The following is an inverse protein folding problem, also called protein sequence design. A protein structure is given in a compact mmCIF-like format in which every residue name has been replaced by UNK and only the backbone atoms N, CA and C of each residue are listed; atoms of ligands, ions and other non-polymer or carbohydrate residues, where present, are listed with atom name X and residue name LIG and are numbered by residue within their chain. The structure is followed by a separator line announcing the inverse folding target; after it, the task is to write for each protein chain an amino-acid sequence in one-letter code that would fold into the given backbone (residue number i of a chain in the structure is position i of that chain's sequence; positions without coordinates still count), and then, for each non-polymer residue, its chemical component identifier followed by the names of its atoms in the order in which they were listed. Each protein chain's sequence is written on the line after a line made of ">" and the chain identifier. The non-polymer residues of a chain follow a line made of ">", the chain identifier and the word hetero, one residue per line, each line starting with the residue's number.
data_IF_852299318648
#
_entry.id   IF_852299318648
#
_cell.length_a   1.000
_cell.length_b   1.000
_cell.length_c   1.000
_cell.angle_alpha   90.00
_cell.angle_beta   90.00
_cell.angle_gamma   90.00
#
_symmetry.space_group_name_H-M   'P 1'
#
loop_
_entity.id
_entity.type
_entity.pdbx_description
1 polymer ?
#
# COMPACT_ATOMS: atom_id res chain seq x y z
N UNK A 1 -7.91 -6.99 -34.50
CA UNK A 1 -7.10 -7.27 -34.27
C UNK A 1 -6.40 -6.65 -33.35
N UNK A 2 -6.49 -7.79 -31.89
CA UNK A 2 -5.52 -6.69 -30.51
C UNK A 2 -4.45 -7.20 -30.34
N UNK A 3 -3.75 -5.61 -30.57
CA UNK A 3 -2.33 -5.75 -30.33
C UNK A 3 -2.03 -6.29 -29.34
N UNK A 4 -1.10 -7.68 -28.75
CA UNK A 4 -0.55 -7.63 -27.41
C UNK A 4 -0.09 -6.49 -26.69
N UNK A 5 1.04 -5.60 -27.73
CA UNK A 5 1.76 -5.29 -26.98
C UNK A 5 1.05 -3.47 -26.65
N UNK A 6 0.02 -3.27 -27.50
CA UNK A 6 -0.56 -2.05 -26.85
C UNK A 6 -1.70 -2.30 -25.71
N UNK A 7 -2.11 -3.40 -25.16
CA UNK A 7 -2.87 -4.30 -24.31
C UNK A 7 -1.79 -3.88 -22.96
N UNK A 8 -0.41 -4.42 -23.13
CA UNK A 8 0.33 -4.48 -22.18
C UNK A 8 0.55 -2.90 -21.84
N UNK A 9 0.61 -1.83 -23.02
CA UNK A 9 0.71 -0.28 -22.51
C UNK A 9 -0.30 -0.25 -21.87
N UNK A 10 -1.63 -0.61 -22.23
CA UNK A 10 -2.59 -0.15 -20.94
C UNK A 10 -2.41 -0.60 -19.82
N UNK A 11 -2.09 -1.83 -19.68
CA UNK A 11 -2.27 -2.01 -17.95
C UNK A 11 -0.75 -1.45 -17.25
N UNK A 12 -0.07 -1.10 -18.35
CA UNK A 12 1.28 -0.04 -17.81
C UNK A 12 0.77 1.23 -17.12
N UNK A 13 0.13 1.61 -18.17
CA UNK A 13 -0.55 3.02 -18.23
C UNK A 13 -1.50 2.69 -16.90
N UNK A 14 -2.89 2.28 -16.70
CA UNK A 14 -3.71 2.07 -15.12
C UNK A 14 -3.03 1.73 -14.28
N UNK A 15 -1.49 1.28 -14.07
CA UNK A 15 -0.35 0.66 -12.94
C UNK A 15 -0.28 2.00 -12.35
N UNK A 16 0.64 2.95 -13.64
CA UNK A 16 1.38 4.29 -13.63
C UNK A 16 0.52 5.23 -12.95
N UNK A 17 -0.83 5.34 -13.05
CA UNK A 17 -2.01 6.44 -12.97
C UNK A 17 -2.57 6.32 -11.61
N UNK A 18 -2.51 5.01 -11.19
CA UNK A 18 -2.80 4.28 -9.44
C UNK A 18 -2.03 4.73 -9.02
N UNK A 19 -0.11 4.75 -9.31
CA UNK A 19 0.45 5.14 -8.30
C UNK A 19 0.68 6.56 -8.48
N UNK A 20 0.69 7.46 -9.56
CA UNK A 20 0.65 8.83 -9.92
C UNK A 20 0.30 9.16 -8.71
N UNK A 21 -0.58 8.89 -7.48
CA UNK A 21 -1.01 9.84 -6.35
C UNK A 21 0.24 9.80 -5.37
N UNK A 22 0.36 10.80 -4.34
CA UNK A 22 1.72 10.77 -3.76
C UNK A 22 1.15 9.91 -2.28
N UNK A 23 0.13 10.16 -1.96
CA UNK A 23 -0.31 9.58 -0.46
C UNK A 23 -0.41 7.88 -0.79
N UNK A 24 -0.94 7.38 -2.06
CA UNK A 24 -0.71 5.81 -2.62
C UNK A 24 0.72 5.47 -2.89
N UNK A 25 1.71 6.34 -3.19
CA UNK A 25 3.51 5.77 -3.34
C UNK A 25 3.67 6.27 -1.97
N UNK A 26 3.45 6.96 -1.04
CA UNK A 26 3.93 7.01 0.13
C UNK A 26 2.95 5.79 1.02
N UNK A 27 1.88 4.90 0.78
CA UNK A 27 1.56 3.87 1.79
C UNK A 27 2.43 2.61 0.82
N UNK A 28 2.58 2.95 -0.08
CA UNK A 28 3.27 1.87 -0.74
C UNK A 28 4.36 1.18 -0.26
N UNK A 29 5.66 2.47 -0.11
CA UNK A 29 6.41 2.60 0.29
C UNK A 29 6.62 2.41 2.08
N UNK A 30 5.79 2.68 2.24
CA UNK A 30 5.84 1.85 4.32
C UNK A 30 5.42 0.83 4.25
N UNK A 31 4.32 0.56 3.04
CA UNK A 31 4.48 -1.20 3.60
C UNK A 31 5.21 -2.33 2.83
N UNK A 32 6.57 -1.59 2.45
CA UNK A 32 7.25 -2.15 1.66
C UNK A 32 8.18 -2.82 2.97
N UNK A 33 8.47 -1.49 4.09
CA UNK A 33 9.32 -2.08 5.04
C UNK A 33 8.78 -2.76 6.25
N UNK A 34 7.38 -3.17 6.27
CA UNK A 34 6.69 -4.20 7.44
C UNK A 34 4.99 -3.76 6.92
N UNK A 35 4.38 -5.15 7.84
CA UNK A 35 3.23 -4.81 7.62
C UNK A 35 2.68 -4.16 8.54
N UNK A 36 1.39 -3.06 8.25
CA UNK A 36 0.70 -1.49 8.90
C UNK A 36 -0.33 -2.14 9.27
N UNK A 37 -1.18 -1.66 10.69
CA UNK A 37 -2.61 -1.87 10.46
C UNK A 37 -3.39 -0.34 10.23
N UNK A 38 -4.39 -0.35 9.93
CA UNK A 38 -4.68 1.13 9.67
C UNK A 38 -4.76 2.33 10.56
N UNK A 39 -5.05 2.13 11.19
CA UNK A 39 -4.43 3.27 12.35
C UNK A 39 -2.55 3.46 12.58
N UNK A 40 -2.19 2.70 12.11
CA UNK A 40 -0.66 3.20 12.43
C UNK A 40 -0.73 3.97 10.95
N UNK A 41 -1.42 3.45 10.06
CA UNK A 41 -1.10 4.63 8.65
C UNK A 41 -1.84 5.61 8.84
N UNK A 42 -2.82 5.70 9.35
CA UNK A 42 -3.81 6.72 9.66
C UNK A 42 -2.65 7.89 10.51
N UNK A 43 -2.07 7.48 11.66
CA UNK A 43 -1.13 8.38 12.56
C UNK A 43 -0.28 8.44 11.60
N UNK A 44 0.68 7.26 10.40
CA UNK A 44 1.90 7.97 9.80
C UNK A 44 1.56 9.78 9.04
N UNK A 45 0.49 9.18 8.44
CA UNK A 45 0.03 10.18 7.40
C UNK A 45 -1.12 11.50 7.41
N UNK A 46 -1.23 11.40 9.24
CA UNK A 46 -2.21 12.28 9.50
C UNK A 46 -3.30 12.45 8.36
N UNK A 47 -4.24 11.14 8.42
CA UNK A 47 -5.11 11.41 7.50
C UNK A 47 -6.25 10.30 7.37
N UNK A 48 -7.10 10.87 7.67
CA UNK A 48 -8.41 9.81 8.34
C UNK A 48 -8.55 8.41 8.10
N UNK A 49 -8.93 7.15 8.29
CA UNK A 49 -9.32 5.85 8.75
C UNK A 49 -9.69 5.76 7.30
N UNK A 50 -11.06 6.10 6.81
CA UNK A 50 -11.72 6.30 5.97
C UNK A 50 -10.85 6.60 4.67
N UNK A 51 -10.30 7.50 4.61
CA UNK A 51 -9.31 8.16 3.28
C UNK A 51 -8.28 6.57 2.95
N UNK A 52 -7.42 6.59 4.60
CA UNK A 52 -6.44 5.32 4.35
C UNK A 52 -7.18 4.19 3.58
N UNK A 53 -8.23 4.20 4.51
CA UNK A 53 -8.84 2.09 3.74
C UNK A 53 -9.36 2.73 1.98
N UNK A 54 -9.63 3.60 1.56
CA UNK A 54 -10.27 4.03 0.44
C UNK A 54 -8.82 4.16 -0.54
N UNK A 55 -7.63 4.34 -0.29
CA UNK A 55 -5.99 4.03 -1.03
C UNK A 55 -5.65 2.94 -0.65
N UNK A 56 -6.08 2.19 -0.03
CA UNK A 56 -5.86 0.88 0.47
C UNK A 56 -6.41 -0.03 -0.81
N UNK A 57 -7.70 0.09 -0.55
CA UNK A 57 -9.18 -0.83 -1.35
C UNK A 57 -8.48 -0.66 -2.90
N UNK A 58 -7.88 0.89 -3.42
CA UNK A 58 -7.57 0.49 -4.95
C UNK A 58 -6.30 0.15 -4.93
N UNK A 59 -5.50 0.06 -4.23
CA UNK A 59 -4.05 -0.73 -4.27
C UNK A 59 -3.94 -2.42 -4.23
N UNK A 60 -5.03 -2.49 -3.75
CA UNK A 60 -5.58 -4.42 -3.48
C UNK A 60 -6.11 -4.74 -5.10
N UNK A 61 -7.16 -3.41 -5.41
CA UNK A 61 -7.84 -3.90 -7.10
C UNK A 61 -6.69 -4.17 -8.06
N UNK A 62 -5.42 -3.62 -7.42
CA UNK A 62 -4.37 -3.80 -8.44
C UNK A 62 -3.17 -4.81 -8.43
N UNK A 63 -4.16 -5.70 -7.34
CA UNK A 63 -2.96 -6.92 -6.51
C UNK A 63 -1.47 -6.25 -5.92
N UNK A 64 -1.51 -5.16 -5.48
CA UNK A 64 -0.16 -4.29 -4.79
C UNK A 64 -0.23 -4.37 -3.80
N UNK A 65 -1.16 -4.99 -2.80
CA UNK A 65 -1.12 -4.69 -1.16
C UNK A 65 -2.38 -6.16 -1.23
N UNK A 66 -1.57 -6.66 -0.28
CA UNK A 66 -2.22 -7.79 0.46
C UNK A 66 -2.85 -7.38 1.68
N UNK A 67 -4.07 -8.24 2.64
CA UNK A 67 -4.38 -8.22 3.90
C UNK A 67 -4.41 -9.19 4.44
N UNK A 68 -4.05 -9.24 5.98
CA UNK A 68 -4.28 -9.85 6.45
C UNK A 68 -4.82 -9.83 8.00
N UNK A 69 -5.88 -10.61 8.48
CA UNK A 69 -6.71 -10.57 9.75
C UNK A 69 -6.19 -10.62 11.01
N UNK A 70 -6.11 -10.23 11.97
CA UNK A 70 -5.52 -10.40 13.36
C UNK A 70 -6.64 -9.84 14.66
N UNK A 71 -7.40 -10.88 15.00
CA UNK A 71 -8.24 -10.11 15.55
C UNK A 71 -9.28 -9.28 15.03
N UNK A 72 -10.22 -7.60 15.58
CA UNK A 72 -10.26 -6.94 15.03
C UNK A 72 -9.51 -6.23 14.24
N UNK A 73 -8.31 -6.65 13.93
CA UNK A 73 -7.54 -5.58 13.19
C UNK A 73 -6.99 -6.30 11.89
N UNK A 74 -7.01 -5.28 11.09
CA UNK A 74 -6.62 -5.59 9.38
C UNK A 74 -5.35 -5.41 9.41
N UNK A 75 -4.47 -5.69 8.74
CA UNK A 75 -3.01 -5.68 8.53
C UNK A 75 -2.99 -5.73 6.77
N UNK A 76 -1.91 -4.47 6.63
CA UNK A 76 -1.91 -4.09 4.88
C UNK A 76 -0.10 -4.84 5.21
N UNK A 77 0.25 -5.88 4.07
CA UNK A 77 1.64 -5.53 3.57
C UNK A 77 1.75 -5.45 2.04
N UNK A 78 3.00 -5.39 1.31
CA UNK A 78 3.57 -5.51 -0.12
C UNK A 78 3.14 -6.47 -0.74
N UNK A 79 2.58 -7.13 -1.74
CA UNK A 79 2.42 -8.00 -2.14
C UNK A 79 3.82 -7.93 -3.05
N UNK A 80 4.56 -9.49 -2.91
CA UNK A 80 5.56 -9.57 -3.81
C UNK A 80 5.41 -10.26 -5.06
N UNK A 81 5.97 -8.98 -5.85
CA UNK A 81 6.14 -8.86 -7.31
C UNK A 81 6.02 -10.56 -7.77
N UNK A 82 5.55 -11.27 -9.08
CA UNK A 82 6.42 -12.27 -9.52
C UNK A 82 6.94 -11.88 -10.90
N UNK A 83 8.34 -12.87 -10.96
CA UNK A 83 9.45 -12.94 -11.77
C UNK A 83 8.80 -12.20 -12.74
N UNK A 84 7.70 -12.70 -13.76
CA UNK A 84 7.15 -12.12 -14.97
C UNK A 84 6.56 -10.21 -14.77
N UNK A 85 6.50 -9.78 -13.80
CA UNK A 85 6.42 -8.42 -13.38
C UNK A 85 7.44 -7.86 -13.34
N UNK A 86 8.36 -7.04 -14.14
CA UNK A 86 9.63 -6.07 -14.33
C UNK A 86 9.51 -5.20 -13.58
N UNK A 87 7.83 -4.41 -14.34
CA UNK A 87 7.70 -3.19 -13.72
C UNK A 87 7.48 -2.73 -12.35
N UNK A 88 6.62 -3.77 -11.94
CA UNK A 88 6.17 -3.75 -10.81
C UNK A 88 7.56 -3.55 -9.78
N UNK A 89 8.17 -4.71 -9.88
CA UNK A 89 9.81 -5.28 -9.30
C UNK A 89 10.43 -3.81 -9.11
N UNK A 90 10.65 -3.05 -10.14
CA UNK A 90 11.39 -1.92 -10.67
C UNK A 90 10.84 -0.72 -9.75
N UNK A 91 9.30 -0.19 -9.59
CA UNK A 91 8.68 0.42 -9.28
C UNK A 91 8.92 0.48 -7.57
N UNK A 92 9.12 -1.00 -6.99
CA UNK A 92 9.37 -1.54 -5.82
C UNK A 92 11.09 -1.04 -5.42
N UNK A 93 11.63 -1.27 -6.15
CA UNK A 93 13.33 -0.99 -6.02
C UNK A 93 13.85 0.50 -6.25
N UNK A 94 12.89 1.12 -6.61
CA UNK A 94 12.86 3.09 -6.95
C UNK A 94 11.89 3.68 -5.49
N UNK A 95 11.52 2.74 -4.82
CA UNK A 95 10.68 4.02 -3.67
C UNK A 95 12.09 3.86 -2.71
N UNK A 96 11.83 5.19 -2.18
CA UNK A 96 12.73 5.34 -0.83
C UNK A 96 12.37 5.05 0.63
N UNK A 97 13.28 4.03 1.18
CA UNK A 97 13.61 3.35 1.89
C UNK A 97 12.68 4.69 3.45
N UNK A 98 12.11 4.00 3.88
CA UNK A 98 11.35 5.02 5.46
C UNK A 98 11.49 4.23 6.44
N UNK A 99 12.21 3.21 6.64
CA UNK A 99 12.72 2.75 7.90
C UNK A 99 12.69 3.34 8.93
N UNK A 100 13.51 4.73 8.64
CA UNK A 100 13.34 5.27 10.06
C UNK A 100 12.01 6.35 10.29
N UNK A 101 11.47 6.20 9.87
CA UNK A 101 9.76 6.95 9.99
C UNK A 101 8.56 5.62 10.48
N UNK A 102 8.67 4.58 9.90
CA UNK A 102 7.75 3.22 10.31
C UNK A 102 8.68 2.85 11.65
N UNK A 103 9.72 3.12 12.46
CA UNK A 103 10.15 3.23 13.40
C UNK A 103 9.87 3.75 14.77
N UNK A 104 9.73 5.16 14.25
CA UNK A 104 9.26 6.62 14.94
C UNK A 104 8.01 5.92 15.58
N UNK A 105 6.97 5.40 15.07
CA UNK A 105 5.45 5.13 15.88
C UNK A 105 5.93 3.48 16.62
N UNK A 106 5.18 3.58 17.90
CA UNK A 106 5.12 2.62 18.95
C UNK A 106 4.19 1.86 18.53
N UNK A 107 4.61 0.62 17.96
CA UNK A 107 3.34 -0.34 17.83
C UNK A 107 2.06 -0.69 18.91
N UNK A 108 2.75 -0.70 20.05
CA UNK A 108 2.09 -1.15 21.04
C UNK A 108 0.52 -0.13 21.47
N UNK A 109 0.79 1.59 20.92
CA UNK A 109 -0.27 2.16 22.02
C UNK A 109 -0.98 2.26 21.07
N UNK A 110 -1.09 2.57 19.54
CA UNK A 110 -2.08 2.79 18.35
C UNK A 110 -3.07 1.76 17.98
N UNK A 111 -2.54 0.82 17.88
CA UNK A 111 -3.67 -0.61 17.88
C UNK A 111 -4.05 -1.21 19.15
N UNK A 112 -3.70 -0.40 20.56
CA UNK A 112 -4.34 -1.02 21.42
C UNK A 112 -5.83 -0.43 22.00
N UNK A 113 -6.57 0.18 21.36
CA UNK A 113 -7.81 0.60 20.90
C UNK A 113 -8.47 0.36 19.75
N UNK A 114 -9.92 -0.38 20.41
CA UNK A 114 -10.68 -0.89 18.83
C UNK A 114 -10.90 0.35 17.90
N UNK A 115 -10.59 0.21 16.48
CA UNK A 115 -11.10 1.58 15.46
C UNK A 115 -12.83 1.56 15.74
N UNK A 116 -12.73 3.18 16.19
CA UNK A 116 -13.79 3.55 17.01
C UNK A 116 -14.20 3.98 15.70
N UNK A 117 -16.36 3.48 16.16
CA UNK A 117 -17.01 3.20 14.96
C UNK A 117 -17.60 4.50 14.87
N UNK A 118 -17.09 5.17 14.04
CA UNK A 118 -17.60 6.62 13.50
C UNK A 118 -18.76 6.18 12.32
#
# INVERSE_FOLDING_TARGET
>A
MDNPHIQKIDEMAELLKILGDKTRLTLFSLLKVRELCVCELTELLDVSQPAISQHLRKLKLLNLVKERKQGQWVYYSLRVPEESDPLRKAIIELLPDLTNWVNSIDVGDTCSLPPSKK
#
